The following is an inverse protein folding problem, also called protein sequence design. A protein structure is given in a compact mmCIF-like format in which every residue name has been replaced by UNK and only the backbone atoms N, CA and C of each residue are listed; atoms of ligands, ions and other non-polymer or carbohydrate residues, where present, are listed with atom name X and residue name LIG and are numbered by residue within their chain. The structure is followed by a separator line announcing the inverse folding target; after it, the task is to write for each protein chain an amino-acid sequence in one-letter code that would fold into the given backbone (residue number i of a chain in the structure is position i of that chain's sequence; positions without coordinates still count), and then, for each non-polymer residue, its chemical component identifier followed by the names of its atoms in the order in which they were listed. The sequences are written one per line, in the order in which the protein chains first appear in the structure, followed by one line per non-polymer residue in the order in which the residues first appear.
data_IF_722856168266
#
_entry.id   IF_722856168266
#
_cell.length_a   1.000
_cell.length_b   1.000
_cell.length_c   1.000
_cell.angle_alpha   90.00
_cell.angle_beta   90.00
_cell.angle_gamma   90.00
#
_symmetry.space_group_name_H-M   'P 1'
#
loop_
_entity.id
_entity.type
_entity.pdbx_description
1 polymer ?
#
# COMPACT_ATOMS: atom_id res chain seq x y z
N UNK A 1 -15.39 -15.41 -24.27
CA UNK A 1 -16.84 -15.36 -23.63
C UNK A 1 -17.45 -14.28 -24.40
N UNK A 2 -18.79 -14.31 -24.64
CA UNK A 2 -19.66 -12.60 -24.64
C UNK A 2 -19.99 -12.12 -23.39
N UNK A 3 -19.54 -10.90 -23.59
CA UNK A 3 -20.48 -10.39 -22.44
C UNK A 3 -21.64 -10.53 -21.83
N UNK A 4 -22.07 -10.87 -20.15
CA UNK A 4 -22.95 -10.90 -19.43
C UNK A 4 -23.74 -9.49 -20.02
N UNK A 5 -25.41 -9.93 -19.88
CA UNK A 5 -26.14 -8.60 -20.10
C UNK A 5 -25.95 -7.77 -18.65
N UNK A 6 -26.33 -6.59 -18.50
CA UNK A 6 -25.96 -5.93 -17.64
C UNK A 6 -26.60 -5.79 -16.17
N UNK A 7 -28.04 -6.76 -16.12
CA UNK A 7 -28.23 -7.21 -14.98
C UNK A 7 -27.70 -8.30 -14.15
N UNK A 8 -26.98 -9.24 -14.97
CA UNK A 8 -26.42 -10.23 -14.64
C UNK A 8 -24.82 -10.32 -14.18
N UNK A 9 -24.43 -9.12 -14.30
CA UNK A 9 -23.03 -8.78 -14.31
C UNK A 9 -22.35 -8.36 -13.02
N UNK A 10 -21.35 -8.77 -12.13
CA UNK A 10 -20.89 -8.41 -10.76
C UNK A 10 -20.67 -6.80 -10.89
N UNK A 11 -21.57 -6.74 -9.69
CA UNK A 11 -20.93 -4.99 -9.68
C UNK A 11 -19.67 -4.86 -8.33
N UNK A 12 -19.13 -3.85 -8.55
CA UNK A 12 -17.79 -3.90 -8.27
C UNK A 12 -17.70 -2.34 -7.76
N UNK A 13 -16.85 -1.95 -6.71
CA UNK A 13 -16.16 -1.21 -5.96
C UNK A 13 -14.67 -0.85 -5.89
N UNK A 14 -14.13 0.10 -6.15
CA UNK A 14 -12.73 0.06 -6.17
C UNK A 14 -12.30 1.36 -4.95
N UNK A 15 -11.20 0.85 -4.41
CA UNK A 15 -10.50 1.08 -3.15
C UNK A 15 -9.28 1.95 -3.64
N UNK A 16 -8.93 3.03 -3.32
CA UNK A 16 -7.73 3.72 -3.69
C UNK A 16 -6.93 3.98 -2.05
N UNK A 17 -5.98 2.91 -2.49
CA UNK A 17 -5.07 2.30 -1.31
C UNK A 17 -3.80 2.84 -1.49
N UNK A 18 -3.46 3.75 -0.59
CA UNK A 18 -1.76 4.68 -0.11
C UNK A 18 -1.24 3.65 0.65
N UNK A 19 0.05 3.44 0.54
CA UNK A 19 1.21 2.68 1.44
C UNK A 19 2.36 2.91 1.45
N UNK A 20 3.05 2.84 2.73
CA UNK A 20 4.36 3.16 3.15
C UNK A 20 5.29 1.89 3.10
N UNK A 21 6.19 1.41 2.77
CA UNK A 21 7.33 0.25 2.42
C UNK A 21 8.83 1.13 3.00
N UNK A 22 9.46 0.01 2.73
CA UNK A 22 10.82 0.31 3.07
C UNK A 22 11.39 1.01 1.39
N UNK A 23 12.40 2.36 1.55
CA UNK A 23 12.86 2.98 0.18
C UNK A 23 13.68 1.77 -0.35
N UNK A 24 14.08 0.46 -0.25
CA UNK A 24 14.56 -0.21 -1.12
C UNK A 24 14.01 -1.52 -1.39
N UNK A 25 12.51 -1.38 -1.07
CA UNK A 25 11.47 -2.23 -1.30
C UNK A 25 11.71 -2.69 -3.03
N UNK A 26 11.25 -3.81 -3.53
CA UNK A 26 10.76 -4.35 -4.66
C UNK A 26 9.86 -5.33 -4.74
N UNK A 27 8.78 -4.92 -5.30
CA UNK A 27 7.32 -5.70 -5.77
C UNK A 27 6.60 -4.86 -6.86
N UNK A 28 6.42 -5.65 -7.25
CA UNK A 28 5.10 -5.07 -8.43
C UNK A 28 3.69 -5.87 -7.87
N UNK A 29 2.54 -5.64 -8.74
CA UNK A 29 1.53 -5.62 -8.73
C UNK A 29 0.78 -6.82 -8.15
N UNK A 30 1.62 -8.35 -8.66
CA UNK A 30 1.37 -9.67 -8.55
C UNK A 30 1.54 -10.42 -7.60
N UNK A 31 2.79 -9.84 -7.08
CA UNK A 31 3.31 -9.69 -5.32
C UNK A 31 2.61 -9.39 -4.73
N UNK A 32 1.67 -8.40 -4.56
CA UNK A 32 1.03 -7.32 -4.10
C UNK A 32 -0.69 -7.98 -4.21
N UNK A 33 -0.69 -8.50 -4.88
CA UNK A 33 -2.22 -9.44 -5.22
C UNK A 33 -1.71 -10.89 -4.55
N UNK A 34 -0.56 -11.67 -4.29
CA UNK A 34 -0.92 -12.78 -3.74
C UNK A 34 -0.64 -12.03 -1.98
N UNK A 35 -0.08 -11.30 -1.91
CA UNK A 35 0.11 -10.75 -0.36
C UNK A 35 -1.24 -11.04 0.09
N UNK A 36 -2.35 -9.55 -0.88
CA UNK A 36 -3.93 -9.68 -0.04
C UNK A 36 -4.46 -10.39 -0.14
N UNK A 37 -4.50 -11.29 -0.99
CA UNK A 37 -5.19 -12.71 -1.30
C UNK A 37 -4.71 -13.60 0.36
N UNK A 38 -3.71 -13.42 0.55
CA UNK A 38 -3.20 -14.46 1.62
C UNK A 38 -3.70 -13.80 2.96
N UNK A 39 -3.79 -11.87 3.04
CA UNK A 39 -4.51 -11.51 4.33
C UNK A 39 -6.16 -11.59 4.22
N UNK A 40 -6.01 -11.77 2.88
CA UNK A 40 -8.11 -11.94 2.88
C UNK A 40 -8.47 -13.21 2.85
N UNK A 41 -7.77 -14.56 3.00
CA UNK A 41 -7.84 -15.58 3.67
C UNK A 41 -7.53 -16.07 4.86
N UNK A 42 -6.27 -15.40 5.26
CA UNK A 42 -6.30 -15.43 7.25
C UNK A 42 -7.58 -14.96 7.88
N UNK A 43 -8.39 -13.75 7.09
CA UNK A 43 -8.78 -13.14 7.89
C UNK A 43 -10.18 -13.10 7.74
N UNK A 44 -10.60 -14.12 6.40
CA UNK A 44 -11.90 -14.03 5.92
C UNK A 44 -12.58 -15.57 5.90
N UNK A 45 -11.33 -16.40 5.79
CA UNK A 45 -11.34 -17.69 5.13
C UNK A 45 -11.53 -17.79 3.64
N UNK A 46 -11.29 -18.88 3.09
CA UNK A 46 -11.11 -18.98 1.65
C UNK A 46 -12.60 -18.83 0.75
N UNK A 47 -14.26 -19.37 1.58
CA UNK A 47 -15.30 -18.90 0.93
C UNK A 47 -15.50 -17.01 1.17
N UNK A 48 -15.28 -16.77 2.13
CA UNK A 48 -15.26 -15.18 2.35
C UNK A 48 -14.33 -14.32 1.36
N UNK A 49 -12.69 -14.58 1.84
CA UNK A 49 -12.28 -14.00 0.24
C UNK A 49 -12.51 -14.37 -0.92
N UNK A 50 -13.16 -15.18 -1.38
CA UNK A 50 -13.76 -15.55 -2.65
C UNK A 50 -15.37 -14.92 -2.76
N UNK A 51 -15.99 -14.45 -1.90
CA UNK A 51 -17.09 -13.41 -1.98
C UNK A 51 -16.18 -12.18 -1.98
N UNK A 52 -15.87 -11.58 -0.89
CA UNK A 52 -15.06 -10.04 -1.42
C UNK A 52 -14.50 -9.91 -2.60
N UNK A 53 -14.16 -11.15 -3.35
CA UNK A 53 -13.63 -10.52 -4.78
C UNK A 53 -12.19 -10.07 -4.97
N UNK A 54 -11.88 -9.57 -4.15
CA UNK A 54 -10.18 -8.91 -4.27
C UNK A 54 -9.55 -8.97 -4.99
N UNK A 55 -9.46 -7.75 -5.85
CA UNK A 55 -8.10 -8.02 -7.20
C UNK A 55 -7.69 -6.62 -7.24
N UNK A 56 -6.14 -6.61 -7.66
CA UNK A 56 -5.13 -5.63 -7.56
C UNK A 56 -5.35 -5.36 -9.19
N UNK A 57 -5.67 -3.92 -9.35
CA UNK A 57 -6.08 -3.41 -10.76
C UNK A 57 -4.44 -2.67 -11.43
N UNK A 58 -3.69 -2.29 -10.10
CA UNK A 58 -2.56 -1.35 -10.62
C UNK A 58 -2.00 -1.00 -8.89
N UNK A 59 -0.65 -0.87 -9.23
CA UNK A 59 0.25 -0.85 -7.95
C UNK A 59 1.27 0.48 -8.58
N UNK A 60 1.53 1.36 -8.12
CA UNK A 60 2.83 2.15 -8.73
C UNK A 60 3.07 2.82 -7.37
N UNK A 61 4.46 2.64 -7.13
CA UNK A 61 5.22 3.15 -6.50
C UNK A 61 6.84 4.37 -6.54
N UNK A 62 6.76 5.46 -5.36
CA UNK A 62 7.72 6.34 -5.76
C UNK A 62 8.82 6.25 -4.31
N UNK A 63 9.48 5.41 -4.42
CA UNK A 63 10.89 5.04 -3.25
C UNK A 63 9.81 4.65 -2.06
N UNK A 64 9.95 4.87 -0.93
CA UNK A 64 9.15 4.45 0.17
C UNK A 64 7.45 4.16 0.29
N UNK A 65 6.69 5.31 -0.76
CA UNK A 65 5.46 5.44 -1.06
C UNK A 65 5.04 4.57 -2.19
N UNK A 66 3.94 4.46 -2.20
CA UNK A 66 3.02 3.78 -3.31
C UNK A 66 1.70 4.03 -2.96
N UNK A 67 1.10 3.87 -3.95
CA UNK A 67 -0.60 3.69 -4.08
C UNK A 67 -0.77 2.15 -4.92
N UNK A 68 -2.38 1.99 -4.59
CA UNK A 68 -2.64 0.96 -5.72
C UNK A 68 -4.00 0.92 -5.69
N UNK A 69 -4.89 0.31 -6.77
CA UNK A 69 -6.44 -0.22 -6.80
C UNK A 69 -6.82 -1.04 -6.82
N UNK A 70 -7.79 -1.34 -5.40
CA UNK A 70 -8.32 -2.40 -5.42
C UNK A 70 -9.73 -2.89 -5.95
N UNK A 71 -10.00 -3.87 -6.50
CA UNK A 71 -11.31 -4.04 -6.73
C UNK A 71 -12.03 -5.04 -5.50
N UNK A 72 -13.13 -4.99 -5.21
CA UNK A 72 -13.89 -5.79 -4.53
C UNK A 72 -15.54 -5.77 -5.28
N UNK A 73 -16.14 -6.61 -4.50
CA UNK A 73 -17.66 -6.55 -4.49
C UNK A 73 -18.15 -5.29 -3.96
N UNK A 74 -19.55 -5.08 -4.54
CA UNK A 74 -20.09 -4.06 -4.51
C UNK A 74 -20.56 -3.99 -3.06
N UNK A 75 -20.88 -4.91 -2.56
CA UNK A 75 -21.71 -5.08 -0.93
C UNK A 75 -20.30 -5.21 0.28
N UNK A 76 -19.02 -5.40 -0.60
CA UNK A 76 -17.80 -6.31 0.24
C UNK A 76 -17.09 -5.12 0.91
N UNK A 77 -17.53 -3.92 1.12
CA UNK A 77 -16.72 -2.57 0.81
C UNK A 77 -16.06 -2.58 2.70
N UNK A 78 -16.67 -3.24 3.30
CA UNK A 78 -16.06 -3.01 4.46
C UNK A 78 -15.37 -4.02 5.27
N UNK A 79 -15.33 -5.52 4.37
CA UNK A 79 -14.94 -6.52 4.69
C UNK A 79 -13.30 -6.24 3.73
N UNK A 80 -12.88 -5.73 2.62
CA UNK A 80 -12.18 -5.46 1.74
C UNK A 80 -11.21 -4.31 2.62
N UNK A 81 -11.91 -3.41 3.10
CA UNK A 81 -11.04 -2.59 3.94
C UNK A 81 -10.41 -3.12 5.29
N UNK A 82 -11.02 -4.51 5.79
CA UNK A 82 -10.31 -5.03 6.70
C UNK A 82 -9.22 -5.69 6.62
N UNK A 83 -9.38 -6.69 5.35
CA UNK A 83 -8.71 -7.56 4.29
C UNK A 83 -7.53 -6.39 4.19
N UNK A 84 -7.52 -5.42 3.65
CA UNK A 84 -6.80 -4.54 3.32
C UNK A 84 -5.64 -4.19 4.44
N UNK A 85 -5.91 -3.59 5.84
CA UNK A 85 -5.64 -3.48 6.75
C UNK A 85 -5.04 -4.33 7.69
N UNK A 86 -5.06 -5.92 7.34
CA UNK A 86 -4.54 -6.23 7.70
C UNK A 86 -3.14 -6.97 6.85
N UNK A 87 -2.85 -6.78 5.88
CA UNK A 87 -1.92 -6.73 5.36
C UNK A 87 -0.37 -6.02 5.65
N UNK A 88 0.41 -6.60 6.32
CA UNK A 88 1.61 -6.58 6.92
C UNK A 88 2.69 -6.45 6.12
N UNK A 89 3.07 -7.16 5.16
CA UNK A 89 4.53 -7.67 4.63
C UNK A 89 3.69 -7.56 2.90
N UNK A 90 4.42 -7.25 1.85
CA UNK A 90 4.94 -8.08 0.76
C UNK A 90 6.31 -8.95 0.23
N UNK A 91 6.26 -9.72 0.12
CA UNK A 91 7.38 -10.25 -0.34
C UNK A 91 8.32 -10.25 1.11
N UNK A 92 7.81 -10.66 2.42
CA UNK A 92 8.56 -10.13 3.14
C UNK A 92 8.79 -8.92 3.81
N UNK A 93 8.49 -7.79 2.97
CA UNK A 93 9.03 -6.58 2.70
C UNK A 93 7.65 -5.70 4.17
N UNK A 94 7.90 -5.22 4.96
CA UNK A 94 7.04 -4.62 5.70
C UNK A 94 6.37 -3.63 4.98
N UNK A 95 4.91 -3.42 4.89
CA UNK A 95 4.64 -2.26 4.13
C UNK A 95 3.12 -2.13 5.42
N UNK A 96 2.30 -0.67 5.29
CA UNK A 96 1.46 0.17 5.98
C UNK A 96 0.78 0.19 5.27
N UNK A 97 -0.05 0.00 4.85
CA UNK A 97 -1.52 0.49 3.74
C UNK A 97 -2.54 1.15 4.22
N UNK A 98 -2.84 2.01 3.82
CA UNK A 98 -4.50 3.08 4.15
C UNK A 98 -5.07 3.09 2.93
N UNK A 99 -6.56 2.76 3.33
CA UNK A 99 -7.54 2.87 2.33
C UNK A 99 -7.97 4.78 2.06
N UNK A 100 -7.96 5.26 1.35
CA UNK A 100 -7.99 6.57 1.42
C UNK A 100 -9.21 7.05 1.37
N UNK A 101 -9.55 5.76 -0.17
CA UNK A 101 -11.56 6.29 -0.63
C UNK A 101 -11.93 4.92 -1.58
N UNK A 102 -13.40 5.05 -1.68
CA UNK A 102 -13.58 4.28 -2.03
C UNK A 102 -14.41 4.77 -3.53
N UNK A 103 -14.49 4.30 -4.93
CA UNK A 103 -14.97 4.94 -5.57
C UNK A 103 -15.57 3.79 -6.50
N UNK A 104 -17.01 4.04 -7.12
CA UNK A 104 -17.70 3.29 -8.89
C UNK A 104 -17.45 2.41 -9.62
N UNK A 105 -15.91 4.34 -9.57
CA UNK A 105 -15.15 3.79 -11.30
C UNK A 105 -13.43 3.69 -10.73
N UNK A 106 -12.92 3.11 -11.63
CA UNK A 106 -11.34 2.77 -11.48
C UNK A 106 -10.63 4.69 -11.80
N UNK A 107 -11.79 5.48 -12.73
CA UNK A 107 -10.84 6.97 -12.92
C UNK A 107 -11.25 7.47 -11.86
N UNK A 108 -12.60 7.61 -11.73
CA UNK A 108 -13.24 8.16 -10.07
C UNK A 108 -12.39 7.74 -8.64
N UNK A 109 -11.83 6.49 -8.72
CA UNK A 109 -10.69 6.11 -7.75
C UNK A 109 -9.75 6.55 -7.72
N UNK A 110 -8.70 6.92 -8.73
CA UNK A 110 -7.84 7.35 -9.18
C UNK A 110 -7.59 9.08 -8.90
N UNK A 111 -8.37 10.03 -9.31
CA UNK A 111 -8.71 11.34 -9.52
C UNK A 111 -8.54 12.07 -8.38
N UNK A 112 -10.15 11.24 -7.34
CA UNK A 112 -10.14 11.82 -6.31
C UNK A 112 -9.35 11.82 -4.83
N UNK A 113 -8.78 10.36 -5.23
CA UNK A 113 -8.25 9.90 -3.59
C UNK A 113 -6.59 9.22 -3.87
N UNK A 114 -5.91 9.04 -5.43
CA UNK A 114 -4.78 9.03 -5.48
C UNK A 114 -3.72 9.87 -6.14
N UNK A 115 -4.65 10.88 -6.21
CA UNK A 115 -4.05 12.22 -6.89
C UNK A 115 -2.73 12.68 -5.49
N UNK A 116 -1.93 13.34 -5.58
CA UNK A 116 -0.95 13.51 -4.62
C UNK A 116 -1.37 14.24 -3.55
N UNK A 117 -1.12 14.11 -2.48
CA UNK A 117 0.05 14.31 -1.38
C UNK A 117 1.06 13.77 -0.88
N UNK A 118 2.26 13.41 -2.52
CA UNK A 118 3.38 13.23 -2.30
C UNK A 118 4.09 14.05 -1.25
N UNK A 119 4.49 13.89 -0.27
CA UNK A 119 5.99 14.95 0.35
C UNK A 119 7.27 14.55 -0.60
N UNK A 120 7.82 15.45 -0.63
CA UNK A 120 9.12 15.50 -1.34
C UNK A 120 10.12 14.10 -0.15
N UNK A 121 10.27 13.74 -0.84
CA UNK A 121 11.01 12.73 -0.06
C UNK A 121 13.27 12.80 -0.70
N UNK A 122 13.96 12.91 -0.06
CA UNK A 122 15.47 13.40 0.10
C UNK A 122 16.27 12.19 0.43
N UNK A 123 17.12 12.06 -0.32
CA UNK A 123 17.93 11.49 0.29
C UNK A 123 19.14 12.51 1.13
N UNK A 124 19.79 12.20 2.51
CA UNK A 124 20.68 12.75 2.64
C UNK A 124 21.74 12.35 3.98
N UNK A 125 22.64 12.75 4.38
CA UNK A 125 22.93 12.28 5.47
C UNK A 125 22.80 12.93 6.87
N UNK A 126 22.80 12.10 7.90
CA UNK A 126 21.79 12.33 9.16
C UNK A 126 22.82 11.77 10.31
N UNK A 127 23.16 12.30 11.32
CA UNK A 127 23.84 11.65 12.45
C UNK A 127 22.83 11.08 13.47
N UNK A 128 23.15 9.51 13.20
CA UNK A 128 22.33 8.91 13.90
C UNK A 128 23.03 7.76 14.79
N UNK A 129 22.45 7.41 16.04
CA UNK A 129 23.27 6.42 16.53
C UNK A 129 24.98 6.73 16.46
N UNK A 130 25.42 7.64 17.35
CA UNK A 130 26.69 8.59 16.86
C UNK A 130 27.38 8.30 15.98
N UNK A 131 26.59 8.45 14.69
CA UNK A 131 27.31 8.03 13.64
C UNK A 131 26.66 8.59 12.38
N UNK A 132 27.20 9.28 11.11
CA UNK A 132 27.09 9.89 10.54
C UNK A 132 26.34 8.45 8.93
N UNK A 133 24.77 8.91 8.54
CA UNK A 133 24.62 7.83 7.96
C UNK A 133 23.81 8.47 6.62
N UNK A 134 23.40 7.60 5.58
CA UNK A 134 22.48 8.05 4.35
C UNK A 134 21.22 7.46 5.19
N UNK A 135 20.17 8.21 4.84
CA UNK A 135 18.76 8.49 5.04
C UNK A 135 18.29 8.97 3.91
N UNK A 136 17.06 8.37 3.84
CA UNK A 136 15.74 9.09 3.12
C UNK A 136 14.92 9.61 4.02
N UNK A 137 14.32 11.05 3.80
CA UNK A 137 13.67 11.79 4.64
C UNK A 137 12.69 12.04 3.95
N UNK A 138 11.35 12.18 5.14
CA UNK A 138 10.06 12.43 4.66
C UNK A 138 9.38 13.04 5.57
N UNK A 139 9.21 14.62 6.01
CA UNK A 139 8.57 15.17 6.63
C UNK A 139 9.49 14.96 7.93
N UNK A 140 8.67 14.47 9.16
CA UNK A 140 9.04 13.84 10.24
C UNK A 140 9.48 12.45 10.06
N UNK A 141 9.64 11.80 9.18
CA UNK A 141 9.82 11.04 9.19
C UNK A 141 11.32 10.16 8.30
N UNK A 142 11.96 9.31 9.07
CA UNK A 142 13.64 9.09 8.69
C UNK A 142 13.52 8.16 8.49
N UNK A 143 14.02 7.35 7.13
CA UNK A 143 14.65 5.46 7.26
C UNK A 143 15.78 5.67 7.04
N UNK A 144 17.12 5.42 8.58
CA UNK A 144 18.39 5.56 7.68
C UNK A 144 19.07 4.26 7.92
N UNK A 145 19.87 4.53 6.58
CA UNK A 145 20.55 2.96 6.23
C UNK A 145 21.58 2.78 7.79
N UNK A 146 20.99 1.26 8.29
CA UNK A 146 21.87 0.60 8.99
C UNK A 146 21.91 -0.89 8.85
N UNK A 147 23.60 -1.38 7.94
CA UNK A 147 23.88 -2.24 7.92
C UNK A 147 23.58 -2.47 6.68
N UNK A 148 22.38 -3.65 6.37
CA UNK A 148 21.67 -3.89 4.81
C UNK A 148 20.76 -3.58 4.89
N UNK A 149 19.97 -2.89 5.95
CA UNK A 149 18.68 -2.68 6.42
C UNK A 149 18.59 -1.09 6.42
N UNK A 150 17.32 -1.09 6.74
CA UNK A 150 16.74 0.90 7.38
C UNK A 150 15.95 0.42 8.67
N UNK A 151 16.29 1.63 9.63
CA UNK A 151 15.50 1.84 10.63
C UNK A 151 14.92 3.34 10.57
N UNK A 152 13.77 2.76 11.20
CA UNK A 152 12.76 4.06 10.94
C UNK A 152 12.51 4.48 12.22
N UNK A 153 13.08 6.31 11.79
CA UNK A 153 13.43 7.26 12.95
C UNK A 153 12.67 8.20 12.66
N UNK A 154 12.63 9.26 13.81
CA UNK A 154 12.15 10.69 13.23
C UNK A 154 13.14 11.76 13.67
N UNK A 155 12.46 12.74 13.63
CA UNK A 155 13.17 14.34 13.52
C UNK A 155 14.07 14.38 14.87
N UNK A 156 13.31 13.57 15.97
CA UNK A 156 13.90 13.40 17.29
C UNK A 156 14.89 13.05 17.36
N UNK A 157 14.77 12.06 16.53
CA UNK A 157 16.18 10.91 16.67
C UNK A 157 17.58 11.03 15.75
N UNK A 158 17.10 12.53 15.19
CA UNK A 158 18.54 13.18 14.58
C UNK A 158 19.05 14.13 14.90
N UNK A 159 20.63 13.67 15.57
CA UNK A 159 21.13 14.56 16.33
C UNK A 159 21.71 15.77 14.74
N UNK A 160 21.64 17.25 15.38
CA UNK A 160 22.09 17.92 14.89
C UNK A 160 23.48 18.46 15.03
N UNK A 161 24.46 18.22 14.25
CA UNK A 161 25.87 18.95 14.47
C UNK A 161 25.74 20.41 14.82
#
# INVERSE_FOLDING_TARGET
MRHLPKHLRPRYRYLAVGFETRPDAVFGRREFQEALWAAGRSLLGDAGSAEVGLSVLSVRREGPEGTAVVRCRRGEVARARAAVATLSTVEGTPIRPVVRGVSGTVRGCEEKYLSRPGGVSGERTVAFADADRRAVCRAERVDVRVGDGFVGATNLDIHTR
#
